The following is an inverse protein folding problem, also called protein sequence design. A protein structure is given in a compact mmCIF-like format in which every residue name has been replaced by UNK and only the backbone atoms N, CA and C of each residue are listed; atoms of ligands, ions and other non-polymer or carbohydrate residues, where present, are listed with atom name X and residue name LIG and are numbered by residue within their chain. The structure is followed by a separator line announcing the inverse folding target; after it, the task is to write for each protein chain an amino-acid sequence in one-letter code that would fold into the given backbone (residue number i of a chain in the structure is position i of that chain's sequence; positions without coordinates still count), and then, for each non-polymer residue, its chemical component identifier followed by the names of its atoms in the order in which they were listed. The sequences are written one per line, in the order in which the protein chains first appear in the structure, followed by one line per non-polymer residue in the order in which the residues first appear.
data_IF_596387298703
#
_entry.id   IF_596387298703
#
_cell.length_a   1.000
_cell.length_b   1.000
_cell.length_c   1.000
_cell.angle_alpha   90.00
_cell.angle_beta   90.00
_cell.angle_gamma   90.00
#
_symmetry.space_group_name_H-M   'P 1'
#
loop_
_entity.id
_entity.type
_entity.pdbx_description
1 polymer ?
#
# COMPACT_ATOMS: atom_id res chain seq x y z
N UNK A 1 -10.45 23.05 23.10
CA UNK A 1 -10.92 24.22 22.60
C UNK A 1 -10.50 25.45 23.41
N UNK A 2 -11.49 25.23 24.78
CA UNK A 2 -11.58 26.29 25.79
C UNK A 2 -10.08 26.44 25.90
N UNK A 3 -8.83 26.02 26.20
CA UNK A 3 -7.72 26.51 26.55
C UNK A 3 -6.68 27.36 25.78
N UNK A 4 -7.33 26.70 24.62
CA UNK A 4 -6.76 27.64 23.45
C UNK A 4 -7.73 29.11 22.78
N UNK A 5 -8.53 29.32 23.55
CA UNK A 5 -9.35 30.08 22.92
C UNK A 5 -9.91 30.49 22.24
N UNK A 6 -10.43 29.23 21.47
CA UNK A 6 -10.82 28.92 19.67
C UNK A 6 -12.23 28.92 20.17
N UNK A 7 -13.33 28.59 21.05
CA UNK A 7 -14.65 28.13 21.41
C UNK A 7 -15.41 29.16 20.27
N UNK A 8 -15.20 29.88 20.16
CA UNK A 8 -16.18 30.87 18.83
C UNK A 8 -15.39 30.02 17.58
N UNK A 9 -14.62 29.86 16.98
CA UNK A 9 -13.94 29.50 15.89
C UNK A 9 -14.34 27.79 15.69
N UNK A 10 -14.00 26.93 16.58
CA UNK A 10 -13.96 25.86 16.48
C UNK A 10 -15.52 25.22 17.69
N UNK A 11 -16.32 24.55 17.19
CA UNK A 11 -17.35 23.76 17.24
C UNK A 11 -17.10 22.31 17.72
N UNK A 12 -17.40 21.65 18.77
CA UNK A 12 -16.77 20.43 18.71
C UNK A 12 -18.30 19.61 19.05
N UNK A 13 -18.88 18.62 17.90
CA UNK A 13 -19.80 17.99 17.76
C UNK A 13 -19.78 16.67 18.36
N UNK A 14 -19.96 16.18 19.75
CA UNK A 14 -19.81 14.86 19.58
C UNK A 14 -21.32 13.75 19.01
N UNK A 15 -20.71 13.55 17.58
CA UNK A 15 -21.72 12.52 17.16
C UNK A 15 -21.02 11.35 16.02
N UNK A 16 -21.20 10.33 15.74
CA UNK A 16 -21.08 9.61 14.36
C UNK A 16 -21.68 10.76 13.44
N UNK A 17 -20.10 10.42 12.44
CA UNK A 17 -20.57 11.61 11.19
C UNK A 17 -22.32 11.16 10.25
N UNK A 18 -22.57 9.95 10.17
CA UNK A 18 -23.50 9.16 9.37
C UNK A 18 -25.19 9.32 10.22
N UNK A 19 -25.22 10.01 11.50
CA UNK A 19 -25.67 10.94 12.14
C UNK A 19 -25.59 11.88 12.17
N UNK A 20 -24.74 12.69 12.31
CA UNK A 20 -24.31 14.40 11.98
C UNK A 20 -25.59 14.82 11.29
N UNK A 21 -26.38 16.58 11.83
CA UNK A 21 -26.89 17.32 11.28
C UNK A 21 -26.33 18.58 11.47
N UNK A 22 -25.58 18.92 10.10
CA UNK A 22 -24.92 20.40 10.29
C UNK A 22 -26.00 21.40 10.95
N UNK A 23 -25.54 22.77 11.54
CA UNK A 23 -26.60 23.62 11.92
C UNK A 23 -26.80 23.98 10.70
N UNK A 24 -28.64 24.55 10.94
CA UNK A 24 -29.00 25.31 9.87
C UNK A 24 -28.06 26.51 8.94
N UNK A 25 -27.53 27.55 9.70
CA UNK A 25 -26.51 28.32 8.83
C UNK A 25 -25.23 28.26 7.86
N UNK A 26 -25.14 26.42 8.00
CA UNK A 26 -24.04 25.96 7.45
C UNK A 26 -24.45 24.31 6.60
N UNK A 27 -25.51 24.18 5.45
CA UNK A 27 -25.80 23.47 5.31
C UNK A 27 -24.66 22.38 4.57
N UNK A 28 -23.76 22.92 4.01
CA UNK A 28 -22.76 22.56 3.19
C UNK A 28 -21.22 22.96 3.67
N UNK A 29 -20.02 22.26 3.72
CA UNK A 29 -18.76 22.78 3.99
C UNK A 29 -17.60 22.97 2.89
N UNK A 30 -16.85 24.10 2.72
CA UNK A 30 -15.74 24.15 2.05
C UNK A 30 -14.64 22.80 1.72
N UNK A 31 -14.50 22.44 3.06
CA UNK A 31 -13.68 21.72 3.24
C UNK A 31 -13.75 20.45 3.81
N UNK A 32 -12.87 19.21 3.81
CA UNK A 32 -13.05 18.01 4.90
C UNK A 32 -11.79 17.93 4.82
N UNK A 33 -11.35 18.12 5.77
CA UNK A 33 -10.14 17.57 6.58
C UNK A 33 -9.94 16.09 7.31
N UNK A 34 -9.67 14.65 7.18
CA UNK A 34 -9.53 13.83 7.67
C UNK A 34 -8.23 12.92 7.99
N UNK A 35 -7.78 12.59 9.32
CA UNK A 35 -6.80 11.51 8.79
C UNK A 35 -7.70 10.76 9.48
N UNK A 36 -7.53 9.76 8.43
CA UNK A 36 -8.71 7.79 8.42
C UNK A 36 -8.05 6.97 7.81
N UNK A 37 -6.67 7.24 7.47
CA UNK A 37 -5.72 6.68 6.72
C UNK A 37 -5.26 4.99 7.89
N UNK A 38 -5.81 3.77 8.00
CA UNK A 38 -5.07 2.65 8.56
C UNK A 38 -3.79 2.40 8.47
N UNK A 39 -3.63 0.83 8.39
CA UNK A 39 -2.65 0.01 7.79
C UNK A 39 -2.87 -0.63 6.70
N UNK A 40 -2.15 -0.03 5.68
CA UNK A 40 -1.77 -0.12 4.41
C UNK A 40 -3.21 0.59 3.49
N UNK A 41 -3.04 1.71 3.73
CA UNK A 41 -4.38 2.61 3.99
C UNK A 41 -5.66 2.12 3.79
N UNK A 42 -6.04 0.83 3.60
CA UNK A 42 -7.55 0.44 4.08
C UNK A 42 -8.32 -0.23 5.44
N UNK A 43 -6.86 -0.47 6.24
CA UNK A 43 -7.62 -1.45 7.50
C UNK A 43 -8.29 -0.55 8.40
N UNK A 44 -9.34 -0.60 9.03
CA UNK A 44 -9.99 0.20 10.06
C UNK A 44 -10.67 0.75 9.69
N UNK A 45 -11.41 0.86 8.21
CA UNK A 45 -12.43 1.30 7.20
C UNK A 45 -13.10 2.50 8.06
N UNK A 46 -12.65 3.43 8.47
CA UNK A 46 -12.86 4.53 8.41
C UNK A 46 -12.53 5.49 7.12
N UNK A 47 -12.42 5.48 6.20
CA UNK A 47 -12.93 6.10 4.50
C UNK A 47 -14.43 5.93 4.83
N UNK A 48 -15.17 4.71 5.04
CA UNK A 48 -16.69 4.92 4.44
C UNK A 48 -16.94 6.19 5.13
N UNK A 49 -17.09 6.39 6.12
CA UNK A 49 -17.46 7.61 7.10
C UNK A 49 -16.85 8.98 6.41
N UNK A 50 -15.86 9.14 5.99
CA UNK A 50 -15.21 9.98 5.20
C UNK A 50 -16.08 10.24 3.96
N UNK A 51 -16.15 9.42 3.15
CA UNK A 51 -16.80 9.33 2.09
C UNK A 51 -18.52 9.97 2.21
N UNK A 52 -19.25 9.54 3.45
CA UNK A 52 -20.37 9.47 3.58
C UNK A 52 -20.28 11.57 3.40
N UNK A 53 -18.93 11.69 4.88
CA UNK A 53 -19.40 12.64 5.08
C UNK A 53 -19.12 13.93 4.04
N UNK A 54 -18.46 13.77 2.52
CA UNK A 54 -18.21 14.12 1.46
C UNK A 54 -19.61 14.34 0.53
N UNK A 55 -20.22 13.03 0.53
CA UNK A 55 -20.96 12.71 -0.22
C UNK A 55 -22.47 13.62 0.06
N UNK A 56 -22.60 13.47 1.52
CA UNK A 56 -23.57 14.55 2.05
C UNK A 56 -23.55 16.16 2.89
N UNK A 57 -22.08 16.47 2.91
CA UNK A 57 -21.74 17.63 3.51
C UNK A 57 -20.73 18.58 2.57
N UNK A 58 -20.03 18.28 1.95
CA UNK A 58 -19.31 18.76 0.92
C UNK A 58 -19.78 19.53 0.03
N UNK A 59 -19.74 20.67 -0.96
CA UNK A 59 -19.91 21.33 -1.77
C UNK A 59 -19.70 20.83 -3.18
N UNK A 60 -19.66 21.28 -3.90
CA UNK A 60 -19.54 20.70 -5.56
C UNK A 60 -18.33 20.93 -5.91
N UNK A 61 -17.78 22.24 -5.38
CA UNK A 61 -16.43 22.71 -5.53
C UNK A 61 -15.85 22.94 -4.21
N UNK A 62 -15.90 21.85 -3.52
CA UNK A 62 -15.06 21.83 -2.10
C UNK A 62 -13.96 20.65 -2.32
N UNK A 63 -13.25 20.65 -1.29
CA UNK A 63 -12.16 19.73 -1.37
C UNK A 63 -12.03 19.06 0.01
N UNK A 64 -11.08 17.91 -0.32
CA UNK A 64 -10.32 16.97 0.27
C UNK A 64 -9.27 16.82 1.18
N UNK A 65 -8.85 16.88 2.40
CA UNK A 65 -7.68 16.92 2.61
C UNK A 65 -7.32 15.42 3.53
N UNK A 66 -6.48 14.30 3.15
CA UNK A 66 -5.70 14.41 1.35
C UNK A 66 -6.83 14.34 0.54
N UNK A 67 -6.37 14.49 -0.49
CA UNK A 67 -7.55 14.50 -1.82
C UNK A 67 -7.15 13.14 -2.51
N UNK A 68 -6.06 12.95 -3.17
CA UNK A 68 -5.09 12.16 -4.14
C UNK A 68 -4.42 10.69 -2.48
N UNK A 69 -4.76 9.33 -3.13
CA UNK A 69 -4.18 8.20 -1.82
C UNK A 69 -3.40 7.19 -3.05
N UNK A 70 -2.17 7.15 -3.12
CA UNK A 70 -1.85 5.97 -3.53
C UNK A 70 -1.08 5.01 -2.49
N UNK A 71 -1.65 3.29 -2.97
CA UNK A 71 -0.81 2.16 -2.75
C UNK A 71 -0.08 1.61 -3.16
N UNK A 72 0.83 1.59 -2.53
CA UNK A 72 2.28 0.81 -2.94
C UNK A 72 2.78 -0.84 -2.62
N UNK A 73 3.50 -1.25 -4.11
CA UNK A 73 3.84 -2.52 -3.32
C UNK A 73 4.82 -3.23 -3.72
N UNK A 74 5.92 -3.81 -3.42
CA UNK A 74 7.28 -4.26 -3.73
C UNK A 74 7.63 -5.86 -3.08
N UNK A 75 8.35 -6.40 -4.08
CA UNK A 75 8.70 -7.74 -3.13
C UNK A 75 9.74 -7.36 -2.64
N UNK A 76 10.10 -8.11 -1.26
CA UNK A 76 11.01 -7.92 -0.33
C UNK A 76 11.30 -8.81 0.40
N UNK A 77 12.57 -8.69 1.05
CA UNK A 77 13.50 -9.75 1.66
C UNK A 77 12.62 -9.36 3.29
N UNK A 78 13.13 -10.40 4.44
CA UNK A 78 12.72 -10.25 5.62
C UNK A 78 13.59 -10.60 6.34
N UNK A 79 14.75 -10.55 6.62
CA UNK A 79 16.23 -11.17 6.86
C UNK A 79 15.84 -11.58 8.63
N UNK A 80 15.71 -9.96 9.02
CA UNK A 80 15.14 -10.05 10.62
C UNK A 80 14.49 -11.00 11.42
N UNK A 81 13.24 -11.17 10.27
CA UNK A 81 12.21 -12.47 10.89
C UNK A 81 12.98 -13.95 10.94
N UNK A 82 13.79 -13.95 9.83
CA UNK A 82 13.68 -15.61 9.17
C UNK A 82 15.38 -15.99 9.09
N UNK A 83 16.25 -15.01 8.38
CA UNK A 83 17.18 -15.09 7.83
C UNK A 83 18.40 -15.01 9.40
N UNK A 84 17.82 -14.30 10.65
CA UNK A 84 18.51 -14.20 11.56
C UNK A 84 18.65 -15.46 12.67
N UNK A 85 17.53 -16.80 12.44
CA UNK A 85 17.71 -17.82 12.68
C UNK A 85 18.38 -18.87 12.68
N UNK A 86 19.02 -18.51 11.21
CA UNK A 86 19.73 -19.86 10.49
C UNK A 86 21.22 -19.90 11.19
N UNK A 87 21.38 -18.39 12.04
CA UNK A 87 22.95 -18.67 12.72
C UNK A 87 22.77 -17.62 13.56
N UNK A 88 22.55 -17.65 15.34
CA UNK A 88 22.46 -17.20 16.08
C UNK A 88 23.96 -17.28 17.06
N UNK A 89 25.18 -16.65 16.82
CA UNK A 89 26.42 -16.69 17.53
C UNK A 89 26.53 -18.28 17.43
N UNK A 90 26.41 -18.94 16.38
CA UNK A 90 27.01 -20.20 15.89
C UNK A 90 26.01 -21.17 16.28
N UNK A 91 24.84 -20.78 16.14
CA UNK A 91 23.59 -21.74 16.73
C UNK A 91 22.55 -21.57 15.64
N UNK A 92 22.39 -23.02 15.08
CA UNK A 92 21.17 -23.11 13.96
C UNK A 92 19.82 -22.95 14.85
N UNK A 93 19.04 -22.92 14.44
CA UNK A 93 17.34 -22.27 15.00
C UNK A 93 16.56 -22.45 13.62
N UNK A 94 16.87 -23.07 12.48
CA UNK A 94 16.02 -23.44 11.39
C UNK A 94 14.69 -23.53 11.40
N UNK A 95 14.23 -25.06 12.40
CA UNK A 95 13.04 -25.44 12.91
C UNK A 95 12.23 -24.04 13.67
N UNK A 96 12.54 -23.48 14.14
CA UNK A 96 12.19 -22.08 14.53
C UNK A 96 11.67 -21.04 13.58
N UNK A 97 12.85 -21.11 12.58
CA UNK A 97 12.26 -19.87 11.39
C UNK A 97 11.18 -20.81 10.47
N UNK A 98 11.02 -21.80 10.41
CA UNK A 98 10.07 -22.69 9.55
C UNK A 98 8.83 -22.48 10.67
N UNK A 99 8.54 -22.91 11.85
CA UNK A 99 7.46 -22.55 12.45
C UNK A 99 7.38 -20.92 12.60
N UNK A 100 8.36 -20.01 12.82
CA UNK A 100 7.58 -18.88 12.69
C UNK A 100 7.10 -18.32 11.38
N UNK A 101 7.74 -18.78 10.31
CA UNK A 101 7.35 -18.21 8.84
C UNK A 101 5.64 -19.01 8.83
N UNK A 102 5.77 -20.27 9.10
CA UNK A 102 3.92 -20.67 8.82
C UNK A 102 3.34 -20.14 9.75
N UNK A 103 3.70 -19.47 10.99
CA UNK A 103 2.67 -18.31 11.38
C UNK A 103 2.83 -17.51 11.22
N UNK A 104 3.64 -16.59 10.78
CA UNK A 104 3.57 -15.09 9.98
C UNK A 104 3.07 -15.07 8.83
N UNK A 105 2.72 -16.44 7.97
CA UNK A 105 2.42 -16.25 6.55
C UNK A 105 1.06 -16.32 6.83
N UNK A 106 0.44 -16.30 7.72
CA UNK A 106 -1.34 -16.61 8.12
C UNK A 106 -2.04 -15.22 8.34
N UNK A 107 -1.06 -14.15 8.05
CA UNK A 107 -1.31 -12.81 8.32
C UNK A 107 -0.66 -11.50 7.88
N UNK A 108 -0.95 -10.25 7.59
CA UNK A 108 -0.12 -9.57 8.01
C UNK A 108 0.85 -9.01 8.83
N UNK A 109 2.30 -8.67 8.25
CA UNK A 109 2.86 -8.34 9.65
C UNK A 109 3.51 -6.97 9.22
N UNK A 110 2.54 -5.74 10.57
CA UNK A 110 3.04 -4.63 10.33
C UNK A 110 4.09 -4.48 11.45
N UNK A 111 5.68 -3.86 10.09
CA UNK A 111 6.64 -3.63 10.80
C UNK A 111 7.41 -2.81 9.86
N UNK A 112 8.43 -2.19 10.66
CA UNK A 112 9.56 -1.22 9.72
C UNK A 112 10.54 -2.11 8.95
N UNK A 113 10.28 -1.68 7.55
CA UNK A 113 11.09 -2.67 6.32
C UNK A 113 12.33 -1.32 6.48
N UNK A 114 13.84 -2.40 6.51
CA UNK A 114 14.63 -1.46 6.18
C UNK A 114 14.59 -1.09 4.28
N UNK A 115 15.26 -0.01 3.69
CA UNK A 115 14.61 0.02 2.30
C UNK A 115 15.69 -0.77 1.73
N UNK A 116 17.19 -1.41 2.29
CA UNK A 116 17.81 -2.19 1.46
C UNK A 116 17.38 -3.56 1.48
N UNK A 117 16.46 -3.81 1.85
CA UNK A 117 15.43 -4.90 1.85
C UNK A 117 14.30 -5.34 0.70
N UNK A 118 13.96 -4.07 0.04
CA UNK A 118 13.22 -4.31 -1.04
C UNK A 118 14.12 -4.73 -2.19
N UNK A 119 13.70 -5.58 -2.71
CA UNK A 119 13.98 -5.71 -4.22
C UNK A 119 13.57 -5.39 -5.63
N UNK A 120 12.60 -4.25 -5.16
CA UNK A 120 11.87 -3.33 -6.04
C UNK A 120 11.82 -1.86 -5.44
N UNK A 121 11.70 -0.68 -6.01
CA UNK A 121 11.58 0.52 -5.07
C UNK A 121 10.35 0.56 -5.03
N UNK A 122 9.31 0.13 -5.65
CA UNK A 122 7.38 -0.14 -5.87
C UNK A 122 6.76 -0.21 -6.87
N UNK A 123 5.72 -0.47 -7.16
CA UNK A 123 4.76 -0.57 -8.13
C UNK A 123 3.29 -0.05 -7.48
N UNK A 124 2.65 1.16 -8.34
CA UNK A 124 1.06 1.70 -8.26
C UNK A 124 0.44 0.33 -7.68
N UNK A 125 0.32 -0.40 -6.91
CA UNK A 125 -1.40 -1.17 -6.60
C UNK A 125 -2.51 -0.90 -7.03
N UNK A 126 -2.83 0.43 -6.11
CA UNK A 126 -3.84 1.33 -6.56
C UNK A 126 -3.83 2.38 -6.12
N UNK A 127 -4.40 3.69 -7.11
CA UNK A 127 -4.73 4.57 -6.94
C UNK A 127 -5.86 5.31 -6.84
N UNK A 128 -6.67 6.59 -5.82
CA UNK A 128 -7.84 6.85 -5.85
C UNK A 128 -7.72 8.42 -5.22
N UNK A 129 -8.78 9.04 -6.25
CA UNK A 129 -9.13 10.43 -5.69
C UNK A 129 -10.32 10.62 -4.52
N UNK A 130 -10.03 11.10 -3.55
CA UNK A 130 -11.15 10.75 -2.38
C UNK A 130 -12.54 11.65 -3.41
N UNK A 131 -12.97 12.93 -3.98
CA UNK A 131 -13.59 13.47 -4.74
C UNK A 131 -14.15 12.27 -5.49
N UNK A 132 -13.83 11.31 -5.91
CA UNK A 132 -14.71 10.85 -6.83
C UNK A 132 -14.86 9.61 -6.79
N UNK A 133 -13.83 8.75 -5.73
CA UNK A 133 -13.69 7.45 -5.49
C UNK A 133 -15.09 6.52 -4.84
N UNK A 134 -16.11 5.97 -5.55
CA UNK A 134 -16.82 5.49 -5.07
C UNK A 134 -16.74 3.80 -4.04
N UNK A 135 -17.44 3.79 -3.01
CA UNK A 135 -17.40 2.51 -1.92
C UNK A 135 -17.20 1.43 -2.73
N UNK A 136 -17.96 1.14 -3.94
CA UNK A 136 -18.34 -0.19 -4.66
C UNK A 136 -16.51 -0.59 -5.15
N UNK A 137 -15.94 0.54 -5.57
CA UNK A 137 -14.68 0.38 -6.20
C UNK A 137 -13.60 -0.47 -5.17
N UNK A 138 -13.83 -0.24 -3.92
CA UNK A 138 -13.05 -0.62 -2.32
C UNK A 138 -13.43 -1.71 -2.12
N UNK A 139 -14.23 -2.42 -2.58
CA UNK A 139 -15.01 -3.95 -1.84
C UNK A 139 -14.28 -5.08 -2.39
N UNK A 140 -13.26 -4.77 -3.74
CA UNK A 140 -12.28 -5.39 -4.24
C UNK A 140 -10.88 -4.68 -5.24
N UNK A 141 -9.64 -4.38 -4.54
CA UNK A 141 -8.85 -3.87 -5.18
C UNK A 141 -7.88 -4.82 -5.80
N UNK A 142 -8.05 -4.83 -6.93
CA UNK A 142 -6.82 -6.41 -7.67
C UNK A 142 -5.74 -5.43 -8.72
N UNK A 143 -4.69 -5.83 -8.22
CA UNK A 143 -3.26 -5.34 -9.22
C UNK A 143 -2.42 -6.38 -9.25
N UNK A 144 -2.10 -6.96 -10.64
CA UNK A 144 -1.30 -7.65 -11.25
C UNK A 144 -0.32 -7.19 -12.14
N UNK A 145 1.03 -7.76 -11.54
CA UNK A 145 2.11 -6.72 -12.98
C UNK A 145 3.51 -8.11 -12.59
N UNK A 146 4.38 -7.74 -13.19
CA UNK A 146 5.35 -8.62 -13.78
C UNK A 146 6.82 -7.39 -13.22
N UNK A 147 7.30 -7.31 -12.38
CA UNK A 147 8.26 -6.21 -11.98
C UNK A 147 9.69 -7.35 -12.07
N UNK A 148 11.39 -6.72 -12.27
CA UNK A 148 12.39 -6.81 -12.35
C UNK A 148 13.50 -6.41 -11.26
N UNK A 149 13.28 -7.29 -10.58
CA UNK A 149 14.20 -6.99 -9.47
C UNK A 149 15.25 -6.10 -9.36
N UNK A 150 15.34 -5.15 -8.66
CA UNK A 150 16.51 -4.49 -9.13
C UNK A 150 17.74 -4.41 -8.20
N UNK A 151 17.63 -5.83 -7.21
CA UNK A 151 18.72 -5.77 -6.46
C UNK A 151 18.49 -7.45 -6.33
N UNK A 152 19.77 -7.95 -6.32
CA UNK A 152 19.36 -9.30 -5.48
C UNK A 152 19.16 -9.90 -4.24
N UNK A 153 18.52 -10.59 -3.83
CA UNK A 153 18.17 -11.20 -2.17
C UNK A 153 17.14 -12.45 -2.27
N UNK A 154 16.50 -12.50 -1.05
CA UNK A 154 15.79 -13.52 -0.96
C UNK A 154 13.96 -13.28 -1.11
N UNK A 155 13.52 -13.20 -2.25
CA UNK A 155 12.25 -12.98 -2.33
C UNK A 155 11.32 -13.91 -0.85
N UNK A 156 10.80 -13.27 -0.10
CA UNK A 156 10.09 -13.92 1.08
C UNK A 156 9.21 -13.03 1.55
N UNK A 157 8.20 -11.93 1.17
CA UNK A 157 7.39 -11.46 1.06
C UNK A 157 7.25 -10.13 -0.16
N UNK A 158 5.98 -9.26 0.41
CA UNK A 158 5.37 -8.30 -0.55
C UNK A 158 5.45 -7.45 0.67
N UNK A 159 5.71 -5.90 0.63
CA UNK A 159 5.77 -4.46 1.12
C UNK A 159 5.07 -3.93 0.52
N UNK A 160 4.07 -3.55 1.55
CA UNK A 160 2.58 -3.03 0.95
C UNK A 160 2.98 -1.69 1.50
N UNK A 161 3.00 -0.25 1.58
CA UNK A 161 2.87 1.41 2.52
C UNK A 161 1.92 1.77 0.88
N UNK A 162 1.76 3.57 1.73
CA UNK A 162 0.95 4.47 1.05
C UNK A 162 1.54 5.44 0.85
N UNK A 163 1.00 6.58 0.47
CA UNK A 163 1.53 8.73 0.19
C UNK A 163 -0.27 8.56 0.15
N UNK A 164 -0.77 9.98 1.03
CA UNK A 164 -2.01 10.78 0.05
C UNK A 164 -1.01 11.93 0.03
N UNK A 165 -1.65 13.25 -0.88
CA UNK A 165 -1.56 13.87 -1.06
C UNK A 165 -2.14 14.94 -0.76
N UNK A 166 -1.99 16.29 -0.41
CA UNK A 166 -2.68 17.43 0.01
C UNK A 166 -2.72 18.22 -0.46
N UNK A 167 -3.76 18.99 -1.24
CA UNK A 167 -3.86 19.77 -2.18
C UNK A 167 -3.14 21.31 -1.69
N UNK A 168 -2.57 22.34 -2.41
CA UNK A 168 -1.74 23.49 -2.28
C UNK A 168 -1.35 24.29 -3.00
N UNK A 169 -0.96 25.02 -2.89
CA UNK A 169 0.30 26.26 -4.43
C UNK A 169 1.11 24.84 -4.39
N UNK A 170 1.66 24.43 -2.89
CA UNK A 170 2.74 23.81 -3.01
C UNK A 170 2.02 22.37 -2.34
N UNK A 171 2.19 21.31 -3.24
CA UNK A 171 1.55 20.36 -2.94
C UNK A 171 2.59 19.29 -1.53
N UNK A 172 1.75 18.83 -0.69
CA UNK A 172 2.35 17.77 0.54
C UNK A 172 1.94 16.67 0.45
N UNK A 173 3.28 15.34 0.43
CA UNK A 173 3.00 14.07 0.71
C UNK A 173 3.25 13.97 1.72
N UNK A 174 2.44 12.67 2.57
CA UNK A 174 2.46 12.22 3.69
C UNK A 174 2.84 10.69 3.16
N UNK A 175 3.94 10.26 3.27
CA UNK A 175 4.61 9.30 3.23
C UNK A 175 5.00 8.27 3.53
N UNK A 176 4.20 6.85 3.85
CA UNK A 176 4.58 5.62 4.72
C UNK A 176 5.71 5.04 4.03
N UNK A 177 6.73 5.06 2.68
CA UNK A 177 7.65 4.26 1.87
C UNK A 177 8.58 4.14 3.21
N UNK A 178 8.94 2.94 2.65
CA UNK A 178 10.38 2.98 3.80
C UNK A 178 11.29 3.86 3.44
N UNK A 179 11.51 4.03 2.65
CA UNK A 179 12.35 5.21 2.11
C UNK A 179 12.21 6.88 2.88
N UNK A 180 10.72 7.29 3.16
CA UNK A 180 10.85 8.55 4.38
C UNK A 180 10.91 8.38 5.60
N UNK A 181 10.64 9.30 6.41
CA UNK A 181 10.56 9.20 8.09
C UNK A 181 9.88 8.54 8.29
N UNK A 182 10.52 7.15 9.51
CA UNK A 182 9.07 6.46 10.23
C UNK A 182 7.84 6.65 10.32
N UNK A 183 7.02 6.52 10.15
CA UNK A 183 5.38 7.10 10.62
C UNK A 183 5.39 5.74 11.73
N UNK A 184 3.88 5.83 12.43
CA UNK A 184 3.46 5.15 13.44
C UNK A 184 2.23 4.16 12.52
N UNK A 185 2.17 4.40 11.43
CA UNK A 185 1.80 3.33 10.21
C UNK A 185 2.75 1.88 9.74
N UNK A 186 4.12 2.43 9.89
CA UNK A 186 4.89 1.51 9.25
C UNK A 186 4.81 0.77 8.14
N UNK A 187 4.91 -0.40 7.83
CA UNK A 187 4.56 -0.97 6.21
C UNK A 187 3.64 -2.21 6.63
N UNK A 188 3.22 -2.24 5.55
CA UNK A 188 2.30 -4.13 6.07
C UNK A 188 3.62 -4.98 5.11
N UNK A 189 3.76 -6.01 5.93
CA UNK A 189 4.42 -7.27 4.52
C UNK A 189 3.40 -8.37 5.00
N UNK A 190 3.05 -8.71 3.65
CA UNK A 190 2.36 -10.16 3.18
C UNK A 190 3.90 -11.18 3.25
N UNK A 191 3.91 -11.94 4.52
CA UNK A 191 5.05 -13.22 4.24
C UNK A 191 4.36 -13.94 3.57
N UNK A 192 5.64 -14.56 2.43
CA UNK A 192 5.75 -15.76 1.76
C UNK A 192 5.77 -16.81 2.55
N UNK A 193 5.01 -18.11 1.89
CA UNK A 193 5.20 -19.35 2.66
C UNK A 193 6.55 -20.09 2.53
N UNK A 194 7.27 -21.24 3.10
CA UNK A 194 8.65 -21.54 2.79
C UNK A 194 8.84 -21.89 1.59
N UNK A 195 7.72 -22.45 1.10
CA UNK A 195 8.01 -23.71 -0.81
C UNK A 195 7.80 -22.12 -1.60
N UNK A 196 7.43 -20.91 -1.57
CA UNK A 196 7.05 -19.93 -2.48
C UNK A 196 8.49 -19.11 -1.82
N UNK A 197 9.17 -19.57 -1.13
CA UNK A 197 10.42 -18.06 -0.90
C UNK A 197 11.75 -18.25 -2.40
N UNK A 198 12.31 -17.72 -2.52
CA UNK A 198 13.33 -17.91 -3.50
C UNK A 198 14.16 -17.13 -3.52
N UNK A 199 15.68 -17.12 -4.17
CA UNK A 199 16.52 -16.54 -4.34
C UNK A 199 16.48 -16.00 -5.66
N UNK A 200 16.53 -14.41 -5.62
CA UNK A 200 16.50 -13.91 -6.65
C UNK A 200 17.63 -12.76 -7.49
N UNK A 201 18.22 -12.59 -8.56
CA UNK A 201 19.10 -11.73 -9.09
C UNK A 201 18.94 -10.65 -9.51
N UNK A 202 19.77 -9.93 -9.70
CA UNK A 202 19.29 -8.26 -10.71
C UNK A 202 18.82 -8.87 -11.65
N UNK A 203 17.56 -8.07 -12.00
CA UNK A 203 16.93 -8.13 -13.50
C UNK A 203 15.66 -9.60 -13.13
N UNK A 204 15.87 -10.55 -12.24
CA UNK A 204 15.02 -11.73 -12.09
C UNK A 204 13.96 -11.00 -12.43
N UNK A 205 12.81 -11.53 -13.39
CA UNK A 205 11.40 -11.34 -13.21
C UNK A 205 10.52 -11.82 -11.78
N UNK A 206 9.65 -10.79 -11.36
CA UNK A 206 8.83 -11.16 -10.68
C UNK A 206 7.19 -11.15 -10.91
N UNK A 207 6.45 -12.16 -11.11
CA UNK A 207 4.97 -12.00 -11.49
C UNK A 207 4.32 -12.60 -10.16
N UNK A 208 3.23 -10.72 -10.16
CA UNK A 208 2.60 -11.50 -9.25
C UNK A 208 1.08 -11.06 -9.55
N UNK A 209 0.40 -11.05 -8.50
CA UNK A 209 -1.08 -10.50 -7.83
C UNK A 209 -1.39 -10.72 -6.58
N UNK A 210 -1.92 -9.23 -6.41
CA UNK A 210 -2.33 -9.04 -4.89
C UNK A 210 -3.36 -8.64 -5.41
N UNK A 211 -4.85 -8.95 -3.87
CA UNK A 211 -5.83 -8.66 -3.82
C UNK A 211 -6.12 -8.38 -2.65
N UNK A 212 -6.83 -7.22 -2.85
CA UNK A 212 -7.63 -6.67 -1.27
C UNK A 212 -8.65 -6.82 -1.47
N UNK A 213 -9.50 -7.78 -0.56
CA UNK A 213 -11.17 -7.79 -0.38
C UNK A 213 -11.91 -7.80 0.88
N UNK A 214 -12.93 -6.56 0.95
CA UNK A 214 -13.63 -6.27 2.13
C UNK A 214 -14.00 -7.55 2.74
N UNK A 215 -13.96 -7.29 4.34
CA UNK A 215 -14.15 -8.77 4.65
C UNK A 215 -16.56 -8.70 4.93
N UNK A 216 -17.19 -9.31 4.39
CA UNK A 216 -18.30 -9.90 4.30
C UNK A 216 -18.76 -9.57 5.89
N UNK A 217 -18.21 -9.98 6.80
CA UNK A 217 -18.02 -10.16 8.52
C UNK A 217 -17.78 -8.90 9.30
N UNK A 218 -16.47 -8.14 8.63
CA UNK A 218 -16.22 -7.13 9.26
C UNK A 218 -15.85 -5.84 8.01
N UNK A 219 -16.89 -5.16 8.18
CA UNK A 219 -16.53 -3.98 7.20
C UNK A 219 -15.14 -3.08 6.92
N UNK A 220 -14.62 -3.21 8.44
CA UNK A 220 -13.05 -2.82 8.49
C UNK A 220 -12.09 -3.25 8.46
N UNK A 221 -12.27 -4.91 7.84
CA UNK A 221 -10.99 -5.24 7.64
C UNK A 221 -11.29 -6.12 5.54
N UNK A 222 -9.74 -6.05 5.74
CA UNK A 222 -9.44 -6.60 4.33
C UNK A 222 -8.51 -7.87 4.17
N UNK A 223 -8.99 -8.59 3.74
CA UNK A 223 -8.45 -10.06 3.62
C UNK A 223 -6.88 -9.29 2.28
N UNK A 224 -5.99 -9.74 2.62
CA UNK A 224 -5.27 -9.96 1.25
C UNK A 224 -4.49 -11.01 0.81
N UNK A 225 -4.31 -11.32 -0.41
CA UNK A 225 -4.09 -12.58 -0.97
C UNK A 225 -3.10 -12.34 -1.86
N UNK A 226 -1.72 -12.84 -2.00
CA UNK A 226 -0.59 -12.92 -2.87
C UNK A 226 -0.92 -13.99 -3.70
N UNK A 227 -0.70 -13.96 -5.12
CA UNK A 227 -0.92 -15.00 -6.41
C UNK A 227 0.70 -14.69 -6.78
N UNK A 228 1.73 -15.84 -6.53
CA UNK A 228 2.92 -15.79 -7.16
C UNK A 228 2.98 -16.66 -8.96
N UNK A 229 2.52 -15.60 -9.85
CA UNK A 229 2.42 -16.14 -11.43
C UNK A 229 3.52 -16.52 -12.07
N UNK A 230 3.64 -16.91 -13.28
CA UNK A 230 4.53 -17.09 -13.73
C UNK A 230 5.23 -16.31 -15.12
N UNK A 231 6.36 -15.71 -14.51
CA UNK A 231 6.91 -14.71 -15.86
C UNK A 231 6.58 -15.11 -17.15
N UNK A 232 6.82 -16.06 -17.46
CA UNK A 232 7.18 -17.11 -18.39
C UNK A 232 5.94 -16.68 -19.44
N UNK A 233 4.70 -16.65 -19.06
CA UNK A 233 3.14 -16.71 -19.36
C UNK A 233 2.92 -15.22 -19.26
N UNK A 234 3.19 -14.15 -17.91
CA UNK A 234 2.31 -12.98 -17.68
C UNK A 234 2.84 -12.40 -19.17
N UNK A 235 1.87 -11.35 -19.59
CA UNK A 235 2.48 -10.17 -20.18
C UNK A 235 3.87 -9.23 -19.27
N UNK A 236 4.76 -8.83 -19.81
CA UNK A 236 5.38 -7.32 -19.18
C UNK A 236 5.34 -6.37 -19.55
N UNK A 237 5.23 -4.96 -18.43
CA UNK A 237 5.37 -4.10 -19.14
C UNK A 237 6.29 -3.52 -19.91
N UNK A 238 5.84 -2.63 -20.70
CA UNK A 238 6.83 -2.31 -22.10
C UNK A 238 6.96 -0.83 -22.46
N UNK A 239 8.36 -0.94 -21.97
CA UNK A 239 9.21 -1.61 -21.86
C UNK A 239 10.00 -2.05 -20.23
N UNK A 240 10.02 -2.96 -20.30
CA UNK A 240 10.56 -4.28 -19.12
C UNK A 240 12.24 -4.70 -19.03
N UNK A 241 12.65 -4.17 -17.80
CA UNK A 241 14.04 -4.01 -17.57
C UNK A 241 14.64 -5.39 -17.11
N UNK A 242 14.03 -6.85 -17.41
CA UNK A 242 14.20 -8.01 -16.90
C UNK A 242 15.20 -8.55 -17.73
N UNK A 243 16.05 -9.33 -17.30
CA UNK A 243 16.71 -10.52 -18.07
C UNK A 243 16.04 -11.09 -19.05
N UNK A 244 15.00 -11.43 -19.09
CA UNK A 244 13.79 -12.24 -20.10
C UNK A 244 14.29 -12.04 -21.56
N UNK A 245 14.59 -13.05 -22.10
CA UNK A 245 14.74 -12.49 -23.52
C UNK A 245 13.60 -11.94 -24.44
N UNK A 246 12.86 -12.23 -24.75
CA UNK A 246 11.42 -11.65 -24.80
C UNK A 246 11.50 -10.00 -24.36
N UNK A 247 12.27 -9.49 -23.29
CA UNK A 247 12.00 -8.55 -22.84
C UNK A 247 13.27 -7.73 -23.24
N UNK A 248 14.62 -8.32 -23.66
CA UNK A 248 15.48 -7.36 -23.99
C UNK A 248 15.57 -7.15 -25.79
N UNK A 249 14.77 -8.57 -26.41
CA UNK A 249 14.66 -7.99 -27.76
C UNK A 249 13.38 -6.94 -28.07
N UNK A 250 12.52 -6.84 -27.15
CA UNK A 250 11.45 -5.63 -27.63
C UNK A 250 12.36 -4.24 -26.97
N UNK A 251 12.97 -3.94 -26.08
CA UNK A 251 13.94 -3.15 -25.87
C UNK A 251 14.51 -2.70 -26.86
N UNK A 252 15.06 -3.36 -26.84
CA UNK A 252 16.54 -3.19 -28.54
C UNK A 252 15.24 -2.94 -29.49
N UNK A 253 14.22 -3.30 -29.83
CA UNK A 253 13.16 -2.83 -31.07
C UNK A 253 12.79 -1.59 -30.83
N UNK A 254 12.24 -1.09 -29.72
CA UNK A 254 11.98 -0.21 -29.57
C UNK A 254 12.65 1.42 -29.23
N UNK A 255 14.39 1.05 -29.20
CA UNK A 255 15.44 1.82 -29.38
C UNK A 255 15.84 2.17 -31.01
N UNK A 256 15.37 1.06 -31.54
CA UNK A 256 15.60 0.81 -33.17
C UNK A 256 14.97 2.36 -33.64
N UNK A 257 13.33 1.95 -33.06
CA UNK A 257 12.42 2.54 -33.71
C UNK A 257 12.79 3.98 -33.71
N UNK A 258 12.83 4.45 -32.12
CA UNK A 258 13.14 5.78 -31.65
C UNK A 258 14.44 6.63 -31.98
N UNK A 259 15.19 5.94 -32.76
CA UNK A 259 16.18 6.41 -33.15
C UNK A 259 15.89 6.86 -34.68
N UNK A 260 14.86 6.28 -35.58
CA UNK A 260 14.64 6.87 -36.78
C UNK A 260 13.52 7.33 -37.04
#
# INVERSE_FOLDING_TARGET
MQDNGLTSIVKVIHSRVEELVLPVSSEKVDIIVSEWMGFYLLHEGMLGSVLLARDKFLKEDGLMFPTECTIFVAPCSVPSLFDYWQNIDGIKMDSFAKKLRTQKSTRPEITQLDPKNLLHEGVVLHWMNLLDVDMAELEEVRFKDVVAAQRGGNHQGFCIWFEVLFPGNEAVILSTSPFAPETHWKQCVVVLPQDACETVDEKSPIAFQISMTRSASDMRKYNLEVELLDPNIEEHPVPCSCHMTKCILTEAHLKTINTS
#
